data_IF_546271601639
#
_entry.id   IF_546271601639
#
_cell.length_a   1.000
_cell.length_b   1.000
_cell.length_c   1.000
_cell.angle_alpha   90.00
_cell.angle_beta   90.00
_cell.angle_gamma   90.00
#
_symmetry.space_group_name_H-M   'P 1'
#
loop_
_entity.id
_entity.type
_entity.pdbx_description
1 polymer ?
#
# COMPACT_ATOMS: atom_id res chain seq x y z
N UNK A 1 29.18 -10.48 -0.20
CA UNK A 1 27.83 -10.71 -0.34
C UNK A 1 27.67 -10.76 -1.65
N UNK A 2 27.91 -9.18 -2.19
CA UNK A 2 27.86 -9.15 -4.14
C UNK A 2 28.11 -10.50 -4.80
N UNK A 3 29.35 -10.75 -4.47
CA UNK A 3 29.82 -11.55 -5.31
C UNK A 3 29.48 -13.30 -5.21
N UNK A 4 28.93 -13.64 -3.87
CA UNK A 4 28.18 -14.95 -3.59
C UNK A 4 26.61 -14.71 -4.24
N UNK A 5 26.12 -13.98 -4.08
CA UNK A 5 24.96 -13.10 -5.29
C UNK A 5 24.64 -13.63 -6.49
N UNK A 6 26.16 -12.85 -7.39
CA UNK A 6 26.33 -12.84 -8.46
C UNK A 6 26.78 -14.37 -9.42
N UNK A 7 27.45 -14.96 -8.38
CA UNK A 7 27.46 -16.33 -8.83
C UNK A 7 25.98 -17.27 -8.63
N UNK A 8 25.30 -17.04 -7.85
CA UNK A 8 24.24 -17.55 -7.95
C UNK A 8 23.60 -17.32 -8.61
N UNK A 9 23.45 -16.00 -9.21
CA UNK A 9 22.19 -15.61 -10.29
C UNK A 9 22.98 -16.16 -11.57
N UNK A 10 24.37 -16.00 -12.33
CA UNK A 10 24.67 -17.06 -13.53
C UNK A 10 24.47 -18.50 -12.97
N UNK A 11 24.41 -18.86 -12.37
CA UNK A 11 24.43 -20.82 -12.00
C UNK A 11 22.78 -20.93 -11.94
N UNK A 12 22.24 -19.83 -11.83
CA UNK A 12 20.71 -19.91 -12.03
C UNK A 12 19.60 -19.00 -13.15
N UNK A 13 20.50 -19.00 -13.92
CA UNK A 13 19.74 -17.75 -15.23
C UNK A 13 19.02 -17.21 -14.85
N UNK A 14 19.74 -16.21 -13.17
CA UNK A 14 19.01 -14.97 -12.86
C UNK A 14 19.48 -13.74 -13.48
N UNK A 15 18.91 -12.63 -13.38
CA UNK A 15 18.72 -11.53 -14.01
C UNK A 15 19.57 -9.96 -13.49
N UNK A 16 20.03 -10.38 -12.27
CA UNK A 16 20.68 -9.61 -11.32
C UNK A 16 22.04 -9.43 -11.80
N UNK A 17 23.03 -8.05 -12.16
CA UNK A 17 23.69 -8.12 -12.77
C UNK A 17 24.60 -7.02 -12.08
N UNK A 18 26.04 -7.07 -12.61
CA UNK A 18 27.37 -6.47 -11.42
C UNK A 18 26.71 -4.79 -11.11
N UNK A 19 26.26 -4.56 -12.64
CA UNK A 19 25.82 -2.68 -13.13
C UNK A 19 24.91 -2.80 -12.47
N UNK A 20 23.88 -3.40 -11.63
CA UNK A 20 22.50 -3.20 -10.99
C UNK A 20 23.19 -2.97 -9.39
N UNK A 21 24.47 -3.52 -8.73
CA UNK A 21 25.05 -3.23 -7.60
C UNK A 21 25.19 -1.69 -7.84
N UNK A 22 26.31 -1.49 -9.11
CA UNK A 22 26.81 -0.14 -9.44
C UNK A 22 25.76 0.97 -9.35
N UNK A 23 24.92 0.77 -9.98
CA UNK A 23 23.58 1.41 -10.30
C UNK A 23 22.98 1.61 -8.96
N UNK A 24 22.47 1.08 -8.64
CA UNK A 24 21.92 1.06 -6.99
C UNK A 24 21.68 2.53 -6.01
N UNK A 25 20.59 2.99 -6.40
CA UNK A 25 20.73 4.41 -5.35
C UNK A 25 19.08 4.31 -4.58
N UNK A 26 19.64 4.56 -3.17
CA UNK A 26 18.82 4.74 -2.20
C UNK A 26 17.99 6.10 -2.61
N UNK A 27 16.55 6.27 -2.24
CA UNK A 27 15.38 7.03 -2.51
C UNK A 27 15.12 7.01 -1.18
N UNK A 28 15.27 9.15 -1.13
CA UNK A 28 15.07 9.60 -0.05
C UNK A 28 13.76 10.24 -0.09
N UNK A 29 12.56 10.70 0.62
CA UNK A 29 11.42 11.33 0.28
C UNK A 29 10.72 11.79 1.50
N UNK A 30 10.16 12.76 1.00
CA UNK A 30 8.63 13.24 2.55
C UNK A 30 8.16 12.02 2.54
N UNK A 31 7.61 11.72 3.65
CA UNK A 31 6.88 10.79 4.01
C UNK A 31 5.22 11.18 3.65
N UNK A 32 4.38 11.24 3.15
CA UNK A 32 2.91 10.96 3.56
C UNK A 32 1.87 11.15 4.46
N UNK A 33 1.54 12.26 4.92
CA UNK A 33 1.33 12.64 5.95
C UNK A 33 -0.15 12.85 5.47
N UNK A 34 -1.42 12.53 6.92
CA UNK A 34 -2.68 13.16 6.94
C UNK A 34 -2.99 12.85 8.56
N UNK A 35 -4.19 12.82 9.19
CA UNK A 35 -4.69 13.02 10.31
C UNK A 35 -6.11 11.89 10.64
N UNK A 36 -6.07 11.03 11.25
CA UNK A 36 -7.06 10.20 11.87
C UNK A 36 -7.55 10.87 13.61
N UNK A 37 -8.81 10.93 13.91
CA UNK A 37 -9.21 10.99 15.12
C UNK A 37 -7.99 11.72 16.19
N UNK A 38 -8.13 13.27 15.91
CA UNK A 38 -6.96 14.19 16.08
C UNK A 38 -4.86 13.86 16.22
N UNK A 39 -4.75 12.42 15.36
CA UNK A 39 -3.57 11.81 15.63
C UNK A 39 -2.94 12.18 14.23
N UNK A 40 -1.86 12.69 13.96
CA UNK A 40 -0.63 12.41 12.84
C UNK A 40 -0.34 11.15 12.52
N UNK A 41 -0.73 10.89 11.08
CA UNK A 41 -0.26 9.44 10.49
C UNK A 41 0.89 9.89 9.55
N UNK A 42 2.06 9.42 9.52
CA UNK A 42 2.83 9.38 8.72
C UNK A 42 3.57 7.97 8.15
N UNK A 43 2.94 7.65 6.81
CA UNK A 43 3.83 6.37 6.19
C UNK A 43 4.45 6.74 4.87
N UNK A 44 5.08 5.38 4.36
CA UNK A 44 6.14 5.32 3.20
C UNK A 44 5.17 5.93 2.16
N UNK A 45 5.73 6.85 1.20
CA UNK A 45 5.22 7.60 -0.20
C UNK A 45 5.47 5.94 -0.91
N UNK A 46 4.92 6.18 -2.47
CA UNK A 46 5.76 5.15 -3.25
C UNK A 46 7.03 5.12 -3.65
N UNK A 47 7.92 4.13 -3.80
CA UNK A 47 6.24 2.70 -4.49
C UNK A 47 6.16 2.40 -3.58
N UNK A 48 5.86 2.32 -2.64
CA UNK A 48 5.25 1.38 -1.60
C UNK A 48 3.34 2.26 -1.89
N UNK A 49 2.82 0.76 -2.02
CA UNK A 49 1.20 1.19 -1.59
C UNK A 49 0.98 1.03 -0.75
N UNK A 50 1.67 0.56 0.29
CA UNK A 50 0.86 0.45 1.71
C UNK A 50 0.65 1.98 1.97
N UNK A 51 0.94 3.19 2.07
CA UNK A 51 0.53 3.76 2.92
C UNK A 51 -0.49 4.98 2.00
N UNK A 52 -0.42 4.94 0.77
CA UNK A 52 -1.99 4.93 0.40
C UNK A 52 -2.93 4.04 0.54
N UNK A 53 -2.83 3.08 0.85
CA UNK A 53 -3.83 2.13 1.25
C UNK A 53 -4.59 2.55 2.38
N UNK A 54 -3.52 2.41 3.67
CA UNK A 54 -3.42 3.04 4.67
C UNK A 54 -4.15 4.59 5.17
N UNK A 55 -3.88 5.41 4.18
CA UNK A 55 -4.42 6.86 4.26
C UNK A 55 -5.92 6.96 3.41
N UNK A 56 -5.87 6.66 2.68
CA UNK A 56 -7.07 6.51 1.86
C UNK A 56 -8.15 5.75 2.99
N UNK A 57 -7.40 4.24 3.30
CA UNK A 57 -8.65 3.53 4.40
C UNK A 57 -9.32 4.54 5.89
N UNK A 58 -8.07 5.45 6.15
CA UNK A 58 -8.44 5.95 7.63
C UNK A 58 -9.04 7.45 7.40
N UNK A 59 -9.01 7.93 5.86
CA UNK A 59 -9.94 8.45 5.57
C UNK A 59 -11.27 8.93 5.43
N UNK A 60 -11.57 7.39 4.80
CA UNK A 60 -13.00 7.00 4.57
C UNK A 60 -13.31 6.64 6.13
N UNK A 61 -12.69 6.25 7.12
CA UNK A 61 -12.88 6.04 8.30
C UNK A 61 -13.55 7.07 9.36
N UNK A 62 -12.35 7.67 9.18
CA UNK A 62 -12.73 9.33 9.58
C UNK A 62 -14.38 9.97 9.21
N UNK A 63 -14.66 9.43 8.33
CA UNK A 63 -16.62 10.07 8.73
C UNK A 63 -17.41 9.28 9.85
N UNK A 64 -16.89 7.94 10.12
CA UNK A 64 -17.92 7.07 11.10
C UNK A 64 -17.71 7.02 12.58
N UNK A 65 -18.47 7.03 13.06
CA UNK A 65 -18.17 7.22 14.88
C UNK A 65 -18.07 5.53 14.80
N UNK A 66 -17.13 4.55 14.89
CA UNK A 66 -16.74 3.31 14.88
C UNK A 66 -17.15 2.97 16.20
N UNK A 67 -16.80 4.12 17.24
CA UNK A 67 -17.41 3.15 18.70
C UNK A 67 -18.91 3.13 18.74
N UNK A 68 -19.99 4.01 18.50
CA UNK A 68 -21.71 3.59 17.85
C UNK A 68 -21.76 1.76 17.47
N UNK A 69 -20.96 1.46 16.38
CA UNK A 69 -20.80 0.33 16.61
C UNK A 69 -20.29 -1.43 17.29
N UNK A 70 -19.59 -0.79 17.84
CA UNK A 70 -19.26 -1.73 19.01
C UNK A 70 -17.77 -2.09 17.82
N UNK A 71 -16.48 -2.63 19.08
CA UNK A 71 -15.30 -3.43 18.63
C UNK A 71 -15.75 -4.64 18.19
N UNK A 72 -15.11 -5.36 17.44
CA UNK A 72 -15.54 -6.46 16.77
C UNK A 72 -17.05 -7.01 16.39
N UNK A 73 -17.91 -6.25 16.13
CA UNK A 73 -19.12 -5.99 15.38
C UNK A 73 -19.16 -5.96 14.14
N UNK A 74 -19.94 -6.78 13.22
CA UNK A 74 -20.43 -7.09 11.77
C UNK A 74 -19.97 -5.56 11.64
N UNK A 75 -20.75 -4.34 11.88
CA UNK A 75 -21.05 -3.88 10.98
C UNK A 75 -19.31 -2.46 10.96
N UNK A 76 -18.97 -3.15 12.21
CA UNK A 76 -17.12 -2.23 12.76
C UNK A 76 -16.40 -2.86 11.18
N UNK A 77 -17.16 -4.50 11.12
CA UNK A 77 -15.68 -5.01 9.65
C UNK A 77 -15.82 -4.58 8.72
N UNK A 78 -17.38 -4.59 8.43
CA UNK A 78 -17.89 -3.68 7.05
C UNK A 78 -17.76 -3.02 6.69
N UNK A 79 -17.32 -2.12 7.07
CA UNK A 79 -16.53 -0.59 7.37
C UNK A 79 -15.25 -0.54 7.06
N UNK A 80 -14.50 -1.93 7.80
CA UNK A 80 -13.21 -1.26 8.04
C UNK A 80 -13.03 -2.08 6.34
N UNK A 81 -13.74 -3.32 5.80
CA UNK A 81 -13.38 -4.08 4.55
C UNK A 81 -14.16 -3.27 3.90
N UNK A 82 -15.03 -2.30 3.58
CA UNK A 82 -15.14 -1.29 2.43
C UNK A 82 -14.18 -0.47 2.19
N UNK A 83 -13.44 -0.01 3.46
CA UNK A 83 -12.48 1.35 3.37
C UNK A 83 -11.16 0.53 2.86
N UNK A 84 -10.31 -0.28 3.10
CA UNK A 84 -9.62 -1.41 2.60
C UNK A 84 -9.97 -1.85 1.37
N UNK A 85 -10.58 -2.38 0.62
CA UNK A 85 -11.22 -2.25 -0.78
C UNK A 85 -10.98 -1.35 -1.51
N UNK A 86 -11.35 0.02 -1.01
CA UNK A 86 -11.26 1.18 -1.81
C UNK A 86 -9.93 1.79 -2.13
N UNK A 87 -8.73 1.47 -0.77
CA UNK A 87 -7.53 1.99 -0.71
C UNK A 87 -7.06 0.86 -1.42
N UNK A 88 -6.86 -0.12 -1.66
CA UNK A 88 -6.71 -1.46 -2.59
C UNK A 88 -6.66 -1.05 -3.86
N UNK A 89 -8.17 -0.82 -4.05
CA UNK A 89 -8.51 -0.18 -5.47
C UNK A 89 -7.46 1.25 -6.25
N UNK A 90 -6.94 1.86 -5.12
CA UNK A 90 -6.20 2.60 -5.55
C UNK A 90 -4.68 2.26 -5.98
N UNK A 91 -4.65 1.93 -4.89
CA UNK A 91 -3.06 1.06 -4.92
C UNK A 91 -2.69 0.22 -6.16
N UNK A 92 -4.04 -0.13 -6.31
CA UNK A 92 -3.86 -1.32 -7.99
C UNK A 92 -3.68 -0.63 -9.08
N UNK A 93 -4.15 0.34 -9.20
CA UNK A 93 -4.41 1.18 -10.66
C UNK A 93 -3.82 2.39 -10.52
N UNK A 94 -2.89 2.78 -9.73
CA UNK A 94 -2.31 4.31 -9.30
C UNK A 94 -1.03 4.00 -9.23
N UNK A 95 -0.33 3.08 -8.28
CA UNK A 95 1.02 2.81 -7.73
C UNK A 95 1.81 1.81 -8.51
N UNK A 96 3.06 2.57 -8.58
CA UNK A 96 3.97 1.89 -9.60
C UNK A 96 5.06 2.75 -8.35
N UNK A 97 6.43 2.69 -9.77
CA UNK A 97 7.60 2.54 -9.62
C UNK A 97 7.61 4.67 -10.14
N UNK A 98 7.43 5.38 -9.23
CA UNK A 98 7.68 6.69 -9.56
C UNK A 98 8.69 7.30 -10.49
N UNK A 99 9.67 6.45 -10.56
CA UNK A 99 10.86 7.13 -11.58
C UNK A 99 10.46 6.39 -13.30
N UNK A 100 9.46 6.27 -13.52
CA UNK A 100 8.74 5.56 -14.75
C UNK A 100 6.92 5.90 -15.08
N UNK A 101 6.27 6.82 -13.66
CA UNK A 101 4.75 6.57 -13.94
C UNK A 101 4.60 8.19 -13.25
N UNK A 102 4.37 9.05 -13.26
CA UNK A 102 3.54 10.31 -12.39
C UNK A 102 2.07 9.91 -11.51
N UNK A 103 2.50 9.48 -10.31
CA UNK A 103 1.33 9.42 -9.69
C UNK A 103 1.16 10.54 -8.62
N UNK A 104 -0.84 10.17 -9.05
CA UNK A 104 -1.37 11.64 -9.12
C UNK A 104 -1.90 11.10 -6.91
N UNK A 105 -1.13 11.60 -6.64
CA UNK A 105 -0.70 11.07 -5.17
C UNK A 105 -2.10 12.47 -4.34
N UNK A 106 -1.89 13.34 -4.72
CA UNK A 106 -3.10 14.65 -4.70
C UNK A 106 -4.44 14.44 -4.72
N UNK A 107 -4.42 13.85 -6.11
CA UNK A 107 -5.89 13.29 -6.11
C UNK A 107 -6.65 11.93 -5.58
N UNK A 108 -5.32 10.95 -5.70
CA UNK A 108 -5.94 9.81 -4.76
C UNK A 108 -6.43 9.69 -3.04
N UNK A 109 -5.54 10.81 -2.21
CA UNK A 109 -5.68 11.29 -1.26
C UNK A 109 -6.59 12.53 -0.81
N UNK A 110 -7.20 13.13 -1.84
CA UNK A 110 -8.16 14.52 -2.20
C UNK A 110 -9.25 14.34 -1.29
N UNK A 111 -10.14 15.25 -0.60
CA UNK A 111 -11.55 15.41 0.14
C UNK A 111 -12.19 14.71 -0.99
N UNK A 112 -12.51 14.80 -2.24
CA UNK A 112 -13.13 15.65 -2.72
C UNK A 112 -13.59 13.29 -3.27
N UNK A 113 -12.22 13.00 -3.56
CA UNK A 113 -12.27 11.09 -4.09
C UNK A 113 -12.87 10.14 -2.70
N UNK A 114 -12.63 11.33 -1.54
CA UNK A 114 -12.74 10.38 -0.12
C UNK A 114 -14.32 10.59 -0.12
N UNK A 115 -14.94 11.78 -0.22
CA UNK A 115 -16.29 11.57 -0.13
C UNK A 115 -17.10 10.83 -1.45
N UNK A 116 -16.72 10.56 -2.76
CA UNK A 116 -17.03 9.78 -3.52
C UNK A 116 -17.12 8.42 -2.78
N UNK A 117 -16.14 7.99 -2.37
CA UNK A 117 -15.69 6.38 -1.92
C UNK A 117 -16.83 6.24 -0.55
N UNK A 118 -16.89 7.37 0.12
CA UNK A 118 -17.62 7.37 1.02
C UNK A 118 -19.07 7.04 0.94
N UNK A 119 -19.99 7.96 0.08
CA UNK A 119 -21.18 7.72 -0.87
C UNK A 119 -21.31 6.65 -1.15
N UNK A 120 -20.25 6.10 -1.77
CA UNK A 120 -20.59 4.68 -2.97
C UNK A 120 -20.72 2.66 -1.77
N UNK A 121 -20.52 3.45 -0.10
CA UNK A 121 -20.94 2.62 0.93
C UNK A 121 -22.00 1.98 1.02
N UNK A 122 -22.42 1.51 0.85
CA UNK A 122 -23.93 1.04 1.09
C UNK A 122 -24.00 -0.16 2.97
N UNK A 123 -24.28 0.25 4.05
CA UNK A 123 -24.01 -0.51 5.07
C UNK A 123 -25.07 -2.33 5.41
N UNK A 124 -26.52 -2.07 4.04
CA UNK A 124 -27.07 -3.16 3.69
C UNK A 124 -26.57 -4.56 3.02
N UNK A 125 -25.45 -4.29 2.31
CA UNK A 125 -24.82 -4.97 1.43
C UNK A 125 -23.00 -4.69 1.45
N UNK A 126 -22.33 -5.51 1.17
CA UNK A 126 -21.22 -5.22 0.48
C UNK A 126 -20.99 -5.09 -1.18
N UNK A 127 -20.19 -3.88 -1.41
CA UNK A 127 -19.89 -3.35 -2.45
C UNK A 127 -19.07 -4.72 -3.28
N UNK A 128 -19.28 -5.42 -4.80
CA UNK A 128 -18.84 -6.28 -5.71
C UNK A 128 -18.19 -5.40 -5.66
N UNK A 129 -16.56 -6.07 -6.09
CA UNK A 129 -15.37 -5.88 -6.30
C UNK A 129 -15.33 -5.08 -7.94
N UNK A 130 -16.27 -6.11 -8.59
CA UNK A 130 -16.25 -4.91 -9.99
C UNK A 130 -17.21 -4.01 -9.70
N UNK A 131 -17.49 -3.66 -8.70
CA UNK A 131 -18.59 -1.98 -8.46
C UNK A 131 -17.44 -1.23 -8.27
N UNK A 132 -16.64 -1.25 -7.41
CA UNK A 132 -15.61 -0.22 -7.21
C UNK A 132 -14.51 -0.32 -8.12
N UNK A 133 -14.90 0.90 -8.75
CA UNK A 133 -14.36 0.98 -10.37
C UNK A 133 -12.56 1.55 -10.28
N UNK A 134 -12.00 0.49 -11.20
CA UNK A 134 -10.62 0.75 -11.37
C UNK A 134 -10.61 1.74 -12.34
N UNK A 135 -10.04 2.83 -12.50
CA UNK A 135 -9.53 3.77 -13.64
C UNK A 135 -9.05 3.24 -14.85
N UNK A 136 -8.23 2.28 -14.45
CA UNK A 136 -8.13 1.56 -15.76
C UNK A 136 -7.19 0.02 -15.17
N UNK A 137 -7.27 -0.98 -16.03
CA UNK A 137 -6.62 -1.91 -15.32
C UNK A 137 -5.39 -2.45 -16.08
N UNK A 138 -4.51 -2.25 -14.75
CA UNK A 138 -3.01 -2.98 -14.82
C UNK A 138 -3.26 -4.18 -14.37
N UNK A 139 -2.63 -5.29 -15.46
CA UNK A 139 -1.61 -6.54 -14.61
C UNK A 139 -0.70 -5.98 -13.47
N UNK A 140 -1.27 -6.44 -12.29
CA UNK A 140 -0.81 -6.61 -10.62
C UNK A 140 0.60 -7.91 -10.62
N UNK A 141 1.62 -7.83 -10.44
CA UNK A 141 2.10 -9.00 -9.84
C UNK A 141 1.55 -9.29 -8.61
N UNK A 142 1.49 -10.97 -8.86
CA UNK A 142 0.76 -11.74 -7.01
C UNK A 142 1.47 -11.89 -6.06
N UNK A 143 2.87 -12.00 -5.98
CA UNK A 143 3.66 -12.12 -5.71
C UNK A 143 4.74 -11.08 -4.59
N UNK A 144 4.76 -11.05 -3.51
CA UNK A 144 4.84 -10.81 -2.58
C UNK A 144 5.89 -11.75 -1.22
N UNK A 145 6.75 -12.26 -1.03
CA UNK A 145 7.70 -12.57 0.46
C UNK A 145 7.36 -11.14 1.21
N UNK A 146 7.33 -12.27 2.63
CA UNK A 146 8.20 -11.23 3.58
C UNK A 146 9.19 -12.13 4.71
N UNK A 147 10.01 -11.88 4.76
CA UNK A 147 11.04 -12.54 5.66
C UNK A 147 11.74 -11.70 6.96
N UNK A 148 12.19 -12.84 8.32
CA UNK A 148 12.40 -11.80 9.32
C UNK A 148 13.83 -13.19 9.36
N UNK A 149 15.11 -12.41 9.89
CA UNK A 149 16.48 -12.61 10.07
C UNK A 149 16.64 -12.31 11.30
N UNK A 150 17.14 -13.01 12.04
CA UNK A 150 18.09 -12.84 13.30
C UNK A 150 19.68 -13.33 13.53
N UNK A 151 20.39 -12.72 13.29
CA UNK A 151 21.39 -13.17 13.52
C UNK A 151 21.97 -13.88 15.17
N UNK A 152 23.22 -14.08 15.57
CA UNK A 152 23.77 -15.09 16.60
C UNK A 152 24.10 -13.91 17.36
N UNK A 153 24.26 -12.07 17.04
CA UNK A 153 25.14 -11.45 17.80
C UNK A 153 23.27 -10.27 18.15
N UNK A 154 22.50 -10.78 17.81
CA UNK A 154 20.84 -9.87 18.33
C UNK A 154 20.43 -8.91 16.73
N UNK A 155 21.31 -9.00 15.43
CA UNK A 155 20.82 -8.09 14.45
C UNK A 155 19.52 -8.49 13.97
N UNK A 156 18.67 -7.74 13.72
CA UNK A 156 17.48 -8.10 13.19
C UNK A 156 16.76 -7.74 11.93
N UNK A 157 16.88 -7.99 11.31
CA UNK A 157 16.36 -7.61 9.70
C UNK A 157 14.80 -7.85 9.09
N UNK A 158 14.05 -7.25 8.87
CA UNK A 158 12.62 -8.01 8.77
C UNK A 158 12.09 -7.09 7.42
N UNK A 159 11.94 -7.90 5.94
CA UNK A 159 12.07 -7.20 4.77
C UNK A 159 10.75 -8.04 4.16
N UNK A 160 10.38 -7.32 3.13
CA UNK A 160 9.02 -7.54 2.25
C UNK A 160 9.44 -7.26 1.06
N UNK A 161 9.18 -8.22 0.16
CA UNK A 161 9.68 -7.88 -1.93
C UNK A 161 8.92 -8.30 -2.74
#
# INVERSE_FOLDING_TARGET
IKDKLLKAMNENDGFLQEIDFKKYKINSGAPLVSSYRNNLVFTAGPPSGGGVVLLTSLNILSAYDLSKYGSNSTATYHLIAEALRRGHNNRSHHIGDPSFYDIPINDLLSKERTKEFIKSISFDKATPSSKVRPLRITNESRDTTHYSIVDKDGNAVSNTY
#
